data_IF_149258572534
#
_entry.id   IF_149258572534
#
_cell.length_a   1.000
_cell.length_b   1.000
_cell.length_c   1.000
_cell.angle_alpha   90.00
_cell.angle_beta   90.00
_cell.angle_gamma   90.00
#
_symmetry.space_group_name_H-M   'P 1'
#
loop_
_entity.id
_entity.type
_entity.pdbx_description
1 polymer ?
#
# COMPACT_ATOMS: atom_id res chain seq x y z
N UNK A 1 24.03 23.04 42.64
CA UNK A 1 25.34 22.09 42.88
C UNK A 1 24.51 21.12 42.46
N UNK A 2 26.03 21.29 41.56
CA UNK A 2 25.90 20.12 40.12
C UNK A 2 27.09 19.17 40.57
N UNK A 3 26.68 17.90 40.75
CA UNK A 3 27.57 16.98 40.95
C UNK A 3 26.61 15.31 39.70
N UNK A 4 27.76 14.95 38.71
CA UNK A 4 27.78 13.93 38.37
C UNK A 4 28.69 13.59 37.55
N UNK A 5 29.78 13.07 38.05
CA UNK A 5 31.21 12.40 37.25
C UNK A 5 30.82 10.61 36.80
N UNK A 6 31.72 10.35 36.18
CA UNK A 6 32.55 8.85 36.02
C UNK A 6 31.78 8.48 35.05
N UNK A 7 32.15 8.33 33.57
CA UNK A 7 33.38 7.50 33.51
C UNK A 7 33.10 5.94 32.89
N UNK A 8 33.45 5.93 31.46
CA UNK A 8 34.13 4.58 31.42
C UNK A 8 33.83 3.13 31.82
N UNK A 9 33.54 2.28 31.17
CA UNK A 9 33.47 0.62 30.52
C UNK A 9 33.69 0.27 29.42
N UNK A 10 34.54 -0.09 28.30
CA UNK A 10 34.63 -1.01 27.73
C UNK A 10 34.86 -1.80 27.58
N UNK A 11 34.10 -2.75 26.94
CA UNK A 11 34.14 -4.41 26.58
C UNK A 11 33.69 -4.78 25.11
N UNK A 12 34.86 -4.78 24.79
CA UNK A 12 35.07 -6.04 23.61
C UNK A 12 34.18 -6.87 23.74
N UNK A 13 33.33 -7.72 22.97
CA UNK A 13 33.44 -9.46 22.87
C UNK A 13 33.27 -9.26 20.68
N UNK A 14 34.38 -9.73 20.52
CA UNK A 14 34.99 -10.53 19.02
C UNK A 14 34.39 -11.89 19.40
N UNK A 15 33.58 -12.25 18.80
CA UNK A 15 32.91 -13.93 18.80
C UNK A 15 33.14 -14.19 17.24
N UNK A 16 34.15 -14.44 16.41
CA UNK A 16 34.16 -15.08 15.02
C UNK A 16 33.87 -16.29 15.19
N UNK A 17 33.17 -17.13 14.30
CA UNK A 17 33.63 -18.72 14.09
C UNK A 17 32.70 -19.22 12.99
N UNK A 18 33.34 -19.43 11.70
CA UNK A 18 33.05 -19.58 10.45
C UNK A 18 32.61 -21.32 10.56
N UNK A 19 31.44 -21.24 9.68
CA UNK A 19 30.86 -22.69 9.15
C UNK A 19 30.55 -22.50 7.74
N UNK A 20 31.33 -22.44 6.77
CA UNK A 20 31.08 -22.80 5.85
C UNK A 20 31.00 -24.30 5.54
N UNK A 21 29.04 -24.77 5.45
CA UNK A 21 28.81 -26.13 5.62
C UNK A 21 28.21 -26.43 3.81
N UNK A 22 29.32 -26.95 3.28
CA UNK A 22 28.41 -27.48 1.89
C UNK A 22 27.35 -28.24 2.08
N UNK A 23 26.49 -28.56 1.68
CA UNK A 23 25.46 -29.59 1.90
C UNK A 23 24.94 -29.45 0.32
N UNK A 24 25.19 -30.77 -0.60
CA UNK A 24 24.64 -30.95 -1.52
C UNK A 24 23.41 -32.16 -1.14
N UNK A 25 22.14 -31.35 -1.40
CA UNK A 25 20.86 -32.02 -1.48
C UNK A 25 20.68 -32.11 -3.12
N UNK A 26 20.72 -33.44 -3.55
CA UNK A 26 20.47 -34.31 -4.88
C UNK A 26 18.52 -34.70 -4.31
N UNK A 27 17.88 -33.91 -4.14
CA UNK A 27 16.70 -34.82 -4.40
C UNK A 27 15.80 -34.81 -5.34
N UNK A 28 15.63 -35.28 -6.90
CA UNK A 28 14.59 -35.60 -7.63
C UNK A 28 13.45 -35.37 -6.97
N UNK A 29 12.58 -34.64 -7.92
CA UNK A 29 11.23 -35.42 -7.86
C UNK A 29 10.24 -34.59 -9.22
N UNK A 30 10.24 -35.45 -10.25
CA UNK A 30 9.32 -34.82 -11.55
C UNK A 30 7.95 -34.07 -11.29
N UNK A 31 6.61 -34.08 -11.71
CA UNK A 31 5.96 -33.63 -11.99
C UNK A 31 4.85 -32.54 -10.89
N UNK A 32 4.94 -31.31 -11.84
CA UNK A 32 3.73 -31.16 -11.84
C UNK A 32 4.02 -29.46 -12.42
N UNK A 33 4.21 -29.36 -14.11
CA UNK A 33 3.62 -28.67 -15.41
C UNK A 33 2.16 -28.61 -14.85
N UNK A 34 1.39 -27.97 -14.09
CA UNK A 34 0.41 -27.44 -14.00
C UNK A 34 0.66 -25.95 -15.04
N UNK A 35 -0.06 -26.60 -16.31
CA UNK A 35 -0.33 -25.25 -17.26
C UNK A 35 -1.74 -24.94 -16.50
N UNK A 36 -1.74 -23.72 -15.77
CA UNK A 36 -2.54 -22.67 -14.96
C UNK A 36 -2.55 -22.01 -16.51
N UNK A 37 -3.41 -21.72 -17.23
CA UNK A 37 -4.00 -20.42 -17.58
C UNK A 37 -3.51 -19.31 -17.28
N UNK A 38 -2.35 -18.93 -17.53
CA UNK A 38 -1.85 -17.69 -17.02
C UNK A 38 -3.01 -16.71 -17.64
N UNK A 39 -4.24 -16.34 -17.30
CA UNK A 39 -4.80 -15.07 -17.48
C UNK A 39 -4.28 -14.08 -17.36
N UNK A 40 -3.26 -13.55 -18.29
CA UNK A 40 -2.07 -12.71 -18.22
C UNK A 40 -2.93 -11.27 -17.73
N UNK A 41 -2.28 -11.34 -16.22
CA UNK A 41 -3.07 -10.04 -15.60
C UNK A 41 -2.92 -8.63 -16.42
N UNK A 42 -4.21 -8.64 -16.41
CA UNK A 42 -4.26 -7.51 -17.26
C UNK A 42 -3.21 -5.84 -16.51
N UNK A 43 -2.23 -5.70 -17.16
CA UNK A 43 -1.19 -5.13 -16.37
C UNK A 43 -1.84 -3.59 -16.28
N UNK A 44 -1.77 -3.51 -14.81
CA UNK A 44 -2.52 -2.05 -14.46
C UNK A 44 -1.52 -0.93 -14.84
N UNK A 45 -1.99 -0.15 -15.27
CA UNK A 45 -1.94 0.80 -15.96
C UNK A 45 -0.74 1.99 -14.94
N UNK A 46 0.13 2.45 -14.69
CA UNK A 46 0.77 2.92 -13.37
C UNK A 46 1.50 4.16 -14.25
N UNK A 47 0.92 5.73 -12.99
CA UNK A 47 1.64 6.90 -12.81
C UNK A 47 1.87 7.49 -11.65
N UNK A 48 2.86 8.51 -12.01
CA UNK A 48 3.28 8.96 -10.50
C UNK A 48 2.48 9.78 -10.28
N UNK A 49 2.39 9.63 -8.64
CA UNK A 49 1.04 10.21 -8.02
C UNK A 49 1.74 11.67 -7.99
N UNK A 50 3.07 12.60 -7.88
CA UNK A 50 3.28 14.04 -7.81
C UNK A 50 2.39 14.71 -8.55
N UNK A 51 1.68 14.58 -10.10
CA UNK A 51 0.51 15.51 -10.81
C UNK A 51 -0.33 15.20 -10.01
N UNK A 52 -1.16 14.35 -8.82
CA UNK A 52 -2.29 14.78 -8.32
C UNK A 52 -2.22 14.77 -6.61
N UNK A 53 -3.33 15.51 -5.91
CA UNK A 53 -3.36 15.50 -5.33
C UNK A 53 -3.18 14.27 -4.08
N UNK A 54 -2.22 14.25 -3.34
CA UNK A 54 -1.82 13.09 -2.34
C UNK A 54 -2.72 12.88 -1.26
N UNK A 55 -3.60 11.56 -0.78
CA UNK A 55 -4.32 11.59 0.01
C UNK A 55 -3.57 10.43 0.83
N UNK A 56 -3.25 10.74 2.55
CA UNK A 56 -3.19 9.07 3.32
C UNK A 56 -3.94 8.82 3.42
N UNK A 57 -4.43 7.25 3.39
CA UNK A 57 -5.59 6.37 3.79
C UNK A 57 -4.79 5.49 4.74
N UNK A 58 -5.97 5.41 6.06
CA UNK A 58 -5.86 4.22 6.70
C UNK A 58 -7.47 3.19 6.18
N UNK A 59 -6.74 1.67 6.25
CA UNK A 59 -7.88 0.75 5.65
C UNK A 59 -8.60 0.44 6.66
N UNK A 60 -9.25 0.64 6.65
CA UNK A 60 -10.61 -0.15 8.03
C UNK A 60 -11.18 -1.12 8.36
N UNK A 61 -11.51 -1.62 6.67
CA UNK A 61 -12.28 -2.39 6.45
C UNK A 61 -11.70 -2.90 5.30
N UNK A 62 -11.69 -4.32 4.64
CA UNK A 62 -10.88 -4.63 3.35
C UNK A 62 -11.89 -5.59 2.56
N UNK A 63 -13.14 -5.89 2.94
CA UNK A 63 -14.28 -6.56 2.45
C UNK A 63 -14.72 -5.90 0.90
N UNK A 64 -14.47 -6.60 -0.03
CA UNK A 64 -14.64 -5.40 -1.40
C UNK A 64 -15.58 -4.80 -1.25
N UNK A 65 -16.97 -5.36 -1.15
CA UNK A 65 -18.78 -4.85 -0.94
C UNK A 65 -18.45 -3.74 -0.09
N UNK A 66 -17.75 -3.70 0.93
CA UNK A 66 -17.54 -2.21 1.63
C UNK A 66 -16.31 -2.04 2.44
N UNK A 67 -15.30 -1.21 1.03
CA UNK A 67 -13.99 -1.44 1.28
C UNK A 67 -13.79 0.25 1.98
N UNK A 68 -13.33 0.13 3.22
CA UNK A 68 -13.20 1.34 3.83
C UNK A 68 -12.35 2.11 4.53
N UNK A 69 -11.88 3.17 4.04
CA UNK A 69 -10.79 4.18 4.23
C UNK A 69 -11.03 5.24 5.10
N UNK A 70 -10.17 5.44 5.92
CA UNK A 70 -10.21 6.57 6.63
C UNK A 70 -9.11 7.87 6.32
N UNK A 71 -9.62 9.02 5.79
CA UNK A 71 -8.48 10.00 5.53
C UNK A 71 -8.61 10.83 6.48
N UNK A 72 -8.86 10.69 7.75
CA UNK A 72 -8.57 11.68 9.01
C UNK A 72 -6.56 11.75 9.32
N UNK A 73 -6.13 12.17 8.74
CA UNK A 73 -4.75 12.17 8.96
C UNK A 73 -4.37 13.51 8.61
N UNK A 74 -3.18 13.85 9.64
CA UNK A 74 -2.70 15.60 10.15
C UNK A 74 -1.85 15.57 8.17
N UNK A 75 -1.79 14.49 7.88
CA UNK A 75 -0.78 14.54 6.37
C UNK A 75 -2.15 15.11 5.73
N UNK A 76 -3.26 15.08 5.48
CA UNK A 76 -4.06 15.47 4.96
C UNK A 76 -4.65 17.20 4.95
N UNK A 77 -4.48 17.45 5.93
CA UNK A 77 -4.58 18.92 6.09
C UNK A 77 -4.37 20.14 5.55
N UNK A 78 -3.24 19.92 4.53
CA UNK A 78 -3.24 20.69 3.43
C UNK A 78 -3.89 19.85 1.94
N UNK A 79 -4.59 18.91 1.74
CA UNK A 79 -5.00 18.57 0.40
C UNK A 79 -6.42 19.43 0.20
N UNK A 80 -6.55 19.31 -0.80
CA UNK A 80 -7.80 20.02 -1.31
C UNK A 80 -8.80 18.72 -1.52
N UNK A 81 -10.10 18.51 -0.70
CA UNK A 81 -10.61 17.59 -0.30
C UNK A 81 -12.03 17.65 -1.95
N UNK A 82 -11.75 18.91 -2.67
CA UNK A 82 -12.78 19.15 -4.06
C UNK A 82 -11.80 18.66 -4.73
N UNK A 83 -10.69 18.48 -4.40
CA UNK A 83 -9.72 17.81 -5.84
C UNK A 83 -10.68 17.22 -6.94
N UNK A 84 -10.52 17.30 -8.40
CA UNK A 84 -11.23 16.54 -9.39
C UNK A 84 -10.65 14.85 -9.26
N UNK A 85 -9.47 14.29 -8.62
CA UNK A 85 -8.53 13.13 -8.74
C UNK A 85 -7.65 13.38 -7.43
N UNK A 86 -7.68 11.90 -7.22
CA UNK A 86 -6.96 11.99 -5.90
C UNK A 86 -6.16 11.05 -6.04
N UNK A 87 -4.43 10.74 -5.40
CA UNK A 87 -3.53 9.51 -5.38
C UNK A 87 -3.76 8.99 -3.72
N UNK A 88 -4.63 8.10 -3.60
CA UNK A 88 -4.70 7.68 -2.47
C UNK A 88 -3.60 6.51 -1.79
N UNK A 89 -3.07 6.92 -0.98
CA UNK A 89 -1.99 5.44 -0.67
C UNK A 89 -2.26 5.37 0.61
N UNK A 90 -1.79 3.75 1.14
CA UNK A 90 -1.86 3.15 2.26
C UNK A 90 -0.76 2.82 3.16
N UNK A 91 0.25 3.23 2.25
CA UNK A 91 1.70 3.52 2.81
C UNK A 91 1.49 4.42 3.89
N UNK A 92 3.58 4.33 4.73
CA UNK A 92 3.89 5.18 5.42
C UNK A 92 4.37 6.12 4.69
N UNK A 93 5.12 6.13 3.39
CA UNK A 93 5.45 7.01 2.49
C UNK A 93 4.48 6.95 0.83
N UNK A 94 5.04 8.48 0.11
CA UNK A 94 4.44 8.03 -0.88
C UNK A 94 5.26 7.52 -1.79
N UNK A 95 4.24 6.05 -2.51
CA UNK A 95 5.06 5.76 -3.45
C UNK A 95 5.59 6.12 -5.03
N UNK A 96 6.63 5.86 -5.13
CA UNK A 96 6.91 6.40 -6.57
C UNK A 96 5.76 6.02 -7.97
N UNK A 97 5.11 5.07 -7.66
CA UNK A 97 4.28 4.44 -8.99
C UNK A 97 2.77 4.29 -8.00
N UNK A 98 2.05 4.33 -8.57
CA UNK A 98 0.30 4.25 -8.42
C UNK A 98 -0.26 3.47 -9.38
N UNK A 99 -1.85 2.48 -9.31
CA UNK A 99 -2.23 1.98 -10.23
C UNK A 99 -3.22 3.18 -10.95
N UNK A 100 -3.53 3.60 -11.65
CA UNK A 100 -4.28 4.51 -12.63
C UNK A 100 -5.73 3.87 -12.97
N UNK A 101 -6.59 4.53 -12.50
CA UNK A 101 -8.01 4.41 -12.05
C UNK A 101 -8.78 5.41 -12.73
N UNK A 102 -8.35 6.73 -13.40
CA UNK A 102 -9.22 7.88 -13.32
C UNK A 102 -9.85 7.51 -14.96
N UNK A 103 -9.81 6.63 -15.65
CA UNK A 103 -11.18 5.89 -16.38
C UNK A 103 -12.17 5.72 -15.41
N UNK A 104 -11.84 4.72 -14.94
CA UNK A 104 -13.16 4.21 -13.79
C UNK A 104 -14.05 5.15 -13.30
N UNK A 105 -15.16 5.54 -13.09
CA UNK A 105 -16.02 6.00 -12.23
C UNK A 105 -15.87 5.62 -10.77
N UNK A 106 -15.62 5.41 -10.19
CA UNK A 106 -15.61 4.80 -9.18
C UNK A 106 -16.21 5.82 -7.75
N UNK A 107 -17.75 5.85 -7.31
CA UNK A 107 -18.29 6.57 -6.73
C UNK A 107 -17.99 6.26 -5.03
N UNK A 108 -17.95 6.88 -3.78
CA UNK A 108 -17.96 6.19 -2.62
C UNK A 108 -18.83 6.89 -2.07
N UNK A 109 -19.64 6.24 -0.72
CA UNK A 109 -20.05 6.96 0.39
C UNK A 109 -19.57 7.98 1.64
N UNK A 110 -19.85 8.72 2.02
CA UNK A 110 -19.40 8.92 3.29
C UNK A 110 -20.17 8.63 4.62
N UNK A 111 -19.59 7.48 5.17
CA UNK A 111 -20.72 7.20 6.24
C UNK A 111 -20.11 7.98 7.40
N UNK A 112 -19.13 9.03 7.30
CA UNK A 112 -18.79 9.43 8.43
C UNK A 112 -18.08 10.66 7.78
N UNK A 113 -17.27 11.71 8.02
CA UNK A 113 -16.35 13.06 7.34
C UNK A 113 -15.92 12.47 6.61
N UNK A 114 -14.53 11.92 7.18
CA UNK A 114 -13.34 11.43 6.96
C UNK A 114 -13.38 10.12 6.27
N UNK A 115 -14.65 9.29 6.69
CA UNK A 115 -14.56 7.81 6.40
C UNK A 115 -14.80 7.80 4.45
N UNK A 116 -14.57 7.25 3.40
CA UNK A 116 -14.97 7.03 2.31
C UNK A 116 -15.33 5.51 2.12
N UNK A 117 -16.39 5.09 1.73
CA UNK A 117 -16.67 3.18 1.94
C UNK A 117 -17.02 3.44 0.04
N UNK A 118 -16.18 2.24 -0.84
CA UNK A 118 -16.29 1.64 -1.66
C UNK A 118 -17.12 0.24 -1.95
N UNK A 119 -17.53 0.01 -3.07
CA UNK A 119 -17.57 -1.43 -3.89
C UNK A 119 -16.45 -1.55 -4.62
N UNK A 120 -15.84 -2.11 -4.35
CA UNK A 120 -14.26 -2.79 -5.04
C UNK A 120 -15.32 -4.20 -5.73
N UNK A 121 -16.14 -4.76 -4.93
CA UNK A 121 -16.31 -6.38 -5.63
C UNK A 121 -15.87 -6.75 -7.12
N UNK A 122 -16.50 -5.80 -8.33
CA UNK A 122 -16.67 -5.55 -9.34
C UNK A 122 -14.34 -5.47 -10.21
N UNK A 123 -14.08 -4.85 -8.94
CA UNK A 123 -12.84 -4.38 -9.59
C UNK A 123 -11.96 -4.83 -8.53
N UNK A 124 -11.42 -6.15 -8.72
CA UNK A 124 -10.39 -6.57 -8.12
C UNK A 124 -9.00 -5.94 -8.42
N UNK A 125 -8.90 -5.32 -9.88
CA UNK A 125 -7.94 -4.83 -10.47
C UNK A 125 -7.57 -3.79 -9.40
N UNK A 126 -7.98 -2.97 -8.95
CA UNK A 126 -7.82 -1.73 -8.14
C UNK A 126 -7.27 -2.35 -6.83
N UNK A 127 -7.92 -3.60 -6.26
CA UNK A 127 -7.65 -4.29 -4.64
C UNK A 127 -5.87 -4.57 -5.23
N UNK A 128 -5.67 -5.33 -6.29
CA UNK A 128 -4.42 -6.17 -6.14
C UNK A 128 -3.26 -4.80 -6.57
N UNK A 129 -4.02 -3.57 -7.18
CA UNK A 129 -3.16 -1.96 -7.18
C UNK A 129 -2.52 -1.80 -5.91
N UNK A 130 -3.98 -1.36 -4.81
CA UNK A 130 -3.36 -1.32 -3.22
C UNK A 130 -2.71 -2.09 -2.88
N UNK A 131 -2.70 -3.59 -3.05
CA UNK A 131 -1.58 -4.81 -2.50
C UNK A 131 -0.57 -5.03 -3.36
N UNK A 132 -0.32 -4.43 -4.34
CA UNK A 132 0.97 -4.30 -5.21
C UNK A 132 1.64 -2.90 -4.97
N UNK A 133 1.12 -2.25 -5.22
CA UNK A 133 2.24 -0.64 -5.25
C UNK A 133 1.43 -0.03 -3.73
N UNK A 134 0.73 -0.33 -2.82
CA UNK A 134 0.17 0.53 -1.62
C UNK A 134 -0.47 2.07 -2.18
N UNK A 135 -0.94 2.38 -3.20
CA UNK A 135 -1.50 3.49 -4.37
C UNK A 135 -2.01 3.54 -5.09
N UNK A 136 -3.38 4.39 -5.43
CA UNK A 136 -3.93 4.06 -6.28
C UNK A 136 -4.49 5.62 -6.69
N UNK A 137 -4.71 6.18 -8.28
CA UNK A 137 -5.21 7.12 -8.86
C UNK A 137 -6.29 7.10 -9.37
N UNK A 138 -7.61 7.52 -8.79
CA UNK A 138 -8.54 7.70 -8.60
C UNK A 138 -9.68 9.09 -9.12
N UNK A 139 -10.63 9.38 -9.71
CA UNK A 139 -12.00 10.39 -9.75
C UNK A 139 -12.69 10.45 -7.88
N UNK A 140 -12.24 11.73 -7.88
CA UNK A 140 -13.02 12.22 -6.52
C UNK A 140 -14.30 11.90 -6.81
N UNK A 141 -15.38 10.86 -6.90
CA UNK A 141 -16.88 11.11 -6.82
C UNK A 141 -17.18 10.70 -5.51
N UNK A 142 -18.05 11.54 -4.83
CA UNK A 142 -18.98 11.19 -3.90
C UNK A 142 -20.31 10.72 -4.43
N UNK A 143 -20.88 9.82 -3.58
CA UNK A 143 -22.13 9.35 -4.23
C UNK A 143 -22.95 10.42 -3.96
N UNK A 144 -24.32 10.53 -5.03
CA UNK A 144 -24.91 11.65 -4.65
C UNK A 144 -25.91 11.14 -3.82
N UNK A 145 -26.26 11.77 -2.55
CA UNK A 145 -27.00 11.39 -1.49
C UNK A 145 -28.65 10.65 -1.57
#
# INVERSE_FOLDING_TARGET
MKKYASAIVLLIVLCGLAATGRAKIMGNNEDAHRSGEDKKAASVQTVSPEKFQPIKAEVLDKTPSHYTIDVKKLANMSADDDAPVFAVYVTSDVPAKCGDFRKLELSYKKPEEYKRQFDLSEHPDVLKAIDNYGCVVMKNIPAKG
#
